data_IF_433974426895
#
_entry.id   IF_433974426895
#
_cell.length_a   1.000
_cell.length_b   1.000
_cell.length_c   1.000
_cell.angle_alpha   90.00
_cell.angle_beta   90.00
_cell.angle_gamma   90.00
#
_symmetry.space_group_name_H-M   'P 1'
#
loop_
_entity.id
_entity.type
_entity.pdbx_description
1 polymer ?
#
# COMPACT_ATOMS: atom_id res chain seq x y z
N UNK A 1 16.34 5.28 15.63
CA UNK A 1 16.13 4.01 14.90
C UNK A 1 17.02 2.64 14.98
N UNK A 2 16.09 1.70 15.15
CA UNK A 2 16.38 0.42 15.63
C UNK A 2 17.22 -0.36 14.66
N UNK A 3 18.15 -0.89 14.64
CA UNK A 3 18.72 -2.05 14.32
C UNK A 3 18.47 -3.42 14.21
N UNK A 4 17.91 -3.94 13.53
CA UNK A 4 17.27 -5.48 13.67
C UNK A 4 17.96 -6.40 12.86
N UNK A 5 19.18 -6.49 12.85
CA UNK A 5 20.21 -6.91 11.52
C UNK A 5 19.68 -8.24 11.53
N UNK A 6 19.24 -8.89 12.35
CA UNK A 6 19.21 -10.30 12.25
C UNK A 6 17.83 -11.23 12.02
N UNK A 7 16.74 -10.20 11.89
CA UNK A 7 15.77 -10.31 11.81
C UNK A 7 15.13 -10.41 10.27
N UNK A 8 14.14 -10.97 9.85
CA UNK A 8 13.44 -10.55 8.56
C UNK A 8 13.00 -9.13 7.98
N UNK A 9 12.82 -8.90 7.37
CA UNK A 9 12.50 -7.67 6.18
C UNK A 9 10.93 -7.06 6.66
N UNK A 10 10.39 -8.29 7.19
CA UNK A 10 8.83 -8.64 7.44
C UNK A 10 8.77 -8.33 9.31
N UNK A 11 9.57 -8.71 9.78
CA UNK A 11 9.26 -8.55 11.44
C UNK A 11 9.71 -7.35 11.30
N UNK A 12 11.36 -6.64 10.62
CA UNK A 12 11.25 -5.25 11.11
C UNK A 12 10.11 -4.39 10.32
N UNK A 13 9.68 -4.38 9.42
CA UNK A 13 8.31 -3.11 8.82
C UNK A 13 7.30 -3.52 9.71
N UNK A 14 6.93 -4.55 10.34
CA UNK A 14 6.15 -4.37 11.78
C UNK A 14 6.70 -3.78 12.66
N UNK A 15 7.55 -3.99 13.32
CA UNK A 15 8.20 -2.69 14.13
C UNK A 15 8.20 -1.43 13.99
N UNK A 16 8.47 -0.95 12.40
CA UNK A 16 8.17 0.41 12.22
C UNK A 16 6.83 0.55 12.42
N UNK A 17 6.29 -0.35 12.02
CA UNK A 17 4.29 0.04 11.78
C UNK A 17 3.99 0.00 13.19
N UNK A 18 4.24 -0.54 14.43
CA UNK A 18 4.14 -0.95 15.35
C UNK A 18 4.90 0.80 15.99
N UNK A 19 5.90 1.33 15.83
CA UNK A 19 6.35 2.26 16.38
C UNK A 19 5.74 4.05 15.94
N UNK A 20 5.39 3.79 14.46
CA UNK A 20 4.52 4.61 13.86
C UNK A 20 3.12 4.77 14.52
N UNK A 21 2.45 3.91 14.50
CA UNK A 21 1.33 3.71 15.23
C UNK A 21 1.72 4.57 16.96
N UNK A 22 2.34 4.12 17.48
CA UNK A 22 2.80 4.78 18.86
C UNK A 22 2.73 6.02 19.36
N UNK A 23 3.33 6.61 18.19
CA UNK A 23 3.46 7.70 18.03
C UNK A 23 2.29 8.77 17.93
N UNK A 24 1.32 8.16 17.29
CA UNK A 24 -0.02 8.26 17.42
C UNK A 24 0.01 9.51 15.60
N UNK A 25 0.54 9.84 14.72
CA UNK A 25 0.82 10.65 14.09
C UNK A 25 -0.65 10.82 13.47
N UNK A 26 -0.82 12.09 12.70
CA UNK A 26 -2.20 12.47 12.07
C UNK A 26 -2.10 11.65 10.72
N UNK A 27 -1.13 11.49 10.37
CA UNK A 27 -1.20 10.75 8.52
C UNK A 27 0.20 10.08 8.43
N UNK A 28 0.07 8.44 8.18
CA UNK A 28 0.89 7.71 8.34
C UNK A 28 1.17 7.35 6.79
N UNK A 29 2.35 7.31 6.26
CA UNK A 29 3.23 7.29 5.34
C UNK A 29 3.88 5.66 5.08
N UNK A 30 3.11 4.74 4.06
CA UNK A 30 3.46 3.59 3.96
C UNK A 30 4.52 3.88 3.02
N UNK A 31 5.58 3.55 2.29
CA UNK A 31 6.31 3.86 1.26
C UNK A 31 6.57 2.68 0.44
N UNK A 32 6.02 1.83 -0.33
CA UNK A 32 5.87 0.36 -0.70
C UNK A 32 6.74 -0.54 0.03
N UNK A 33 5.91 -1.07 1.77
CA UNK A 33 5.74 -1.63 2.76
C UNK A 33 6.07 -3.05 2.48
N UNK A 34 5.96 -3.72 1.06
CA UNK A 34 6.31 -5.11 1.20
C UNK A 34 7.16 -5.79 -0.14
N UNK A 35 7.71 -3.72 -0.54
CA UNK A 35 9.04 -4.33 -1.51
C UNK A 35 10.32 -4.95 -0.83
N UNK A 36 10.70 -5.88 -1.86
CA UNK A 36 11.71 -6.94 -1.62
C UNK A 36 11.46 -8.33 -0.34
N UNK A 37 10.30 -8.40 0.27
CA UNK A 37 10.10 -9.36 1.15
C UNK A 37 9.76 -10.43 0.51
N UNK A 38 9.75 -11.53 1.35
CA UNK A 38 9.37 -12.99 0.90
C UNK A 38 7.77 -13.07 0.76
N UNK A 39 7.37 -13.56 -0.16
CA UNK A 39 6.04 -13.77 -0.45
C UNK A 39 5.18 -14.54 0.92
N UNK A 40 5.86 -14.89 1.81
CA UNK A 40 5.46 -15.48 3.00
C UNK A 40 5.16 -14.40 3.58
N UNK A 41 5.78 -13.21 3.56
CA UNK A 41 5.89 -12.27 4.70
C UNK A 41 5.16 -10.78 4.21
N UNK A 42 4.74 -11.28 2.28
CA UNK A 42 3.90 -9.99 2.16
C UNK A 42 2.58 -9.87 2.98
N UNK A 43 2.11 -10.79 2.99
CA UNK A 43 0.72 -10.87 3.84
C UNK A 43 0.83 -10.75 5.16
N UNK A 44 0.97 -11.02 6.05
CA UNK A 44 1.20 -10.56 7.47
C UNK A 44 1.52 -8.52 7.22
N UNK A 45 2.77 -8.60 6.76
CA UNK A 45 2.53 -7.41 6.59
C UNK A 45 1.46 -6.47 6.22
N UNK A 46 0.99 -6.73 5.17
CA UNK A 46 -0.57 -6.11 4.71
C UNK A 46 -1.61 -6.07 5.34
N UNK A 47 -1.72 -7.20 6.00
CA UNK A 47 -2.85 -7.43 7.26
C UNK A 47 -2.63 -6.31 8.60
N UNK A 48 -1.70 -6.08 8.66
CA UNK A 48 -1.19 -5.78 9.87
C UNK A 48 -1.60 -3.96 9.31
N UNK A 49 -1.48 -3.47 8.02
CA UNK A 49 -1.93 -2.49 7.38
C UNK A 49 -3.18 -2.43 7.53
N UNK A 50 -3.81 -3.53 6.78
CA UNK A 50 -5.18 -3.61 6.77
C UNK A 50 -6.35 -3.24 8.66
N UNK A 51 -5.64 -3.66 9.14
CA UNK A 51 -5.94 -3.53 10.63
C UNK A 51 -6.00 -2.01 10.59
N UNK A 52 -5.22 -1.44 10.53
CA UNK A 52 -5.11 0.36 10.74
C UNK A 52 -5.64 0.80 10.25
N UNK A 53 -5.94 0.72 9.22
CA UNK A 53 -7.09 1.12 8.09
C UNK A 53 -8.63 0.96 8.75
N UNK A 54 -8.77 -0.04 9.01
CA UNK A 54 -10.08 -0.44 10.17
C UNK A 54 -10.02 0.51 10.69
N UNK A 55 -9.33 0.73 11.46
CA UNK A 55 -9.30 1.87 12.88
C UNK A 55 -9.18 3.39 12.04
N UNK A 56 -9.54 3.68 10.76
CA UNK A 56 -9.66 5.04 10.36
C UNK A 56 -8.82 6.02 10.86
N UNK A 57 -7.46 5.46 10.45
CA UNK A 57 -6.25 6.14 10.33
C UNK A 57 -6.50 6.43 9.12
N UNK A 58 -5.71 8.05 9.10
CA UNK A 58 -5.46 8.42 7.84
C UNK A 58 -3.72 8.41 7.33
N UNK A 59 -3.75 7.45 6.15
CA UNK A 59 -2.58 6.89 5.56
C UNK A 59 -2.56 7.18 4.21
N UNK A 60 -0.82 7.19 3.66
CA UNK A 60 -0.77 7.23 2.48
C UNK A 60 0.14 6.07 2.05
N UNK A 61 -0.28 4.81 1.60
CA UNK A 61 -0.06 4.42 0.81
C UNK A 61 0.87 3.79 -0.88
N UNK A 62 1.43 3.79 -0.80
CA UNK A 62 2.19 3.54 -1.66
C UNK A 62 2.70 2.03 -2.18
N UNK A 63 2.28 1.90 -3.50
CA UNK A 63 1.93 0.18 -2.95
C UNK A 63 1.85 -0.64 -4.97
N UNK A 64 2.61 -1.66 -5.37
CA UNK A 64 2.11 -2.11 -6.66
C UNK A 64 1.47 -3.28 -5.98
N UNK A 65 0.56 -3.57 -5.17
CA UNK A 65 -0.15 -4.07 -4.83
C UNK A 65 -1.59 -4.10 -4.88
N UNK A 66 -1.60 -4.52 -6.13
CA UNK A 66 -3.58 -3.57 -6.76
C UNK A 66 -4.34 -4.67 -6.30
N UNK A 67 -4.46 -5.55 -5.62
CA UNK A 67 -5.63 -6.49 -5.27
C UNK A 67 -5.70 -5.41 -3.36
N UNK A 68 -4.56 -6.04 -2.85
CA UNK A 68 -4.61 -4.85 -1.90
C UNK A 68 -5.37 -3.24 -1.67
N UNK A 69 -4.38 -2.57 -2.41
CA UNK A 69 -5.08 -1.35 -3.14
C UNK A 69 -6.64 -1.04 -2.94
N UNK A 70 -6.85 -2.26 -4.04
CA UNK A 70 -8.43 -2.31 -4.13
C UNK A 70 -9.01 -2.26 -3.20
N UNK A 71 -8.71 -2.70 -2.60
CA UNK A 71 -9.80 -3.31 -1.13
C UNK A 71 -9.36 -2.64 0.04
N UNK A 72 -8.29 -1.86 0.20
CA UNK A 72 -8.30 -1.00 1.28
C UNK A 72 -8.69 0.51 1.33
N UNK A 73 -7.93 1.18 0.26
CA UNK A 73 -8.43 2.65 0.07
C UNK A 73 -9.74 3.31 -0.37
N UNK A 74 -9.54 3.76 0.11
CA UNK A 74 -10.58 4.88 -0.19
C UNK A 74 -10.62 5.86 -1.82
N UNK A 75 -9.54 6.25 -1.42
CA UNK A 75 -8.86 6.57 -3.05
C UNK A 75 -7.72 6.08 -3.50
N UNK A 76 -7.49 5.73 -4.73
CA UNK A 76 -6.59 5.93 -5.49
C UNK A 76 -5.81 7.03 -6.59
N UNK A 77 -4.54 7.03 -6.58
CA UNK A 77 -4.06 7.88 -7.47
C UNK A 77 -2.91 6.98 -8.04
N UNK A 78 -3.16 7.00 -9.80
CA UNK A 78 -1.98 6.40 -9.97
C UNK A 78 -1.09 7.30 -10.81
N UNK A 79 0.17 6.92 -10.51
CA UNK A 79 1.35 7.73 -11.40
C UNK A 79 1.99 7.46 -11.99
N UNK A 80 2.74 8.00 -12.92
CA UNK A 80 3.78 7.58 -14.19
C UNK A 80 4.89 8.50 -14.31
N UNK A 81 5.99 8.24 -14.40
CA UNK A 81 6.89 9.11 -14.67
C UNK A 81 6.76 10.85 -13.83
N UNK A 82 6.31 10.41 -12.74
CA UNK A 82 6.48 11.71 -11.87
C UNK A 82 5.10 12.31 -11.61
N UNK A 83 4.29 11.51 -12.53
CA UNK A 83 2.60 12.50 -12.88
C UNK A 83 1.60 11.91 -12.42
N UNK A 84 0.41 12.56 -11.81
CA UNK A 84 -0.78 11.98 -11.80
C UNK A 84 -1.33 11.97 -13.06
N UNK A 85 -1.83 10.41 -13.49
CA UNK A 85 -2.69 10.16 -14.43
C UNK A 85 -3.74 10.28 -14.36
N UNK A 86 -4.42 8.92 -13.22
CA UNK A 86 -5.56 9.12 -12.68
C UNK A 86 -6.03 8.99 -11.51
N UNK A 87 -7.05 9.66 -11.13
CA UNK A 87 -7.07 9.76 -9.58
C UNK A 87 -9.00 9.73 -9.01
N UNK A 88 -9.05 9.20 -8.19
CA UNK A 88 -10.36 9.33 -8.03
C UNK A 88 -10.59 8.21 -6.92
N UNK A 89 -11.71 8.01 -6.78
CA UNK A 89 -12.58 6.94 -5.43
C UNK A 89 -11.57 5.44 -6.79
N UNK A 90 -11.22 4.88 -5.14
CA UNK A 90 -10.74 3.35 -5.95
C UNK A 90 -11.80 2.45 -6.25
N UNK A 91 -12.78 2.55 -5.81
CA UNK A 91 -13.69 1.31 -6.42
C UNK A 91 -14.02 1.16 -7.89
N UNK A 92 -14.13 2.89 -8.12
CA UNK A 92 -14.29 3.05 -9.43
C UNK A 92 -13.43 3.16 -10.19
N UNK A 93 -11.79 3.81 -9.44
CA UNK A 93 -10.58 4.15 -10.64
C UNK A 93 -10.34 2.13 -10.78
N UNK A 94 -10.11 1.17 -9.52
CA UNK A 94 -9.94 -0.23 -10.28
C UNK A 94 -10.93 -0.64 -10.87
N UNK A 95 -12.14 -0.72 -10.96
CA UNK A 95 -13.26 -0.84 -11.73
C UNK A 95 -13.54 -0.74 -13.22
N UNK A 96 -13.39 0.76 -13.62
CA UNK A 96 -13.83 1.11 -14.68
C UNK A 96 -12.42 2.67 -14.83
N UNK A 97 -11.04 2.45 -14.89
CA UNK A 97 -10.20 3.13 -15.25
C UNK A 97 -10.36 4.58 -16.27
N UNK A 98 -9.97 5.12 -16.93
CA UNK A 98 -10.28 5.75 -17.60
C UNK A 98 -9.16 6.55 -18.48
N UNK A 99 -8.07 6.58 -17.83
CA UNK A 99 -7.06 6.89 -18.60
C UNK A 99 -6.71 5.67 -19.51
N UNK A 100 -5.54 5.80 -20.66
CA UNK A 100 -5.45 4.14 -20.81
C UNK A 100 -4.63 3.75 -20.11
N UNK A 101 -3.58 4.62 -19.82
CA UNK A 101 -2.35 4.00 -19.20
C UNK A 101 -3.10 3.53 -17.94
N UNK A 102 -3.61 3.76 -17.31
CA UNK A 102 -4.20 3.42 -15.89
C UNK A 102 -4.39 1.83 -16.57
N UNK A 103 -5.19 1.63 -17.87
CA UNK A 103 -5.81 0.37 -17.93
C UNK A 103 -4.92 -0.56 -18.01
N UNK A 104 -3.75 -0.09 -19.15
CA UNK A 104 -3.00 -0.87 -19.21
C UNK A 104 -1.89 -1.55 -18.31
N UNK A 105 -1.41 -0.76 -16.57
CA UNK A 105 -0.77 -0.86 -15.62
C UNK A 105 -2.15 -2.03 -15.35
N UNK A 106 -3.50 -1.70 -14.89
CA UNK A 106 -4.23 -2.30 -14.02
C UNK A 106 -4.28 -3.90 -14.60
N UNK A 107 -4.54 -3.68 -16.03
CA UNK A 107 -4.87 -5.33 -16.50
C UNK A 107 -3.17 -6.23 -16.14
N UNK A 108 -2.36 -5.30 -16.17
CA UNK A 108 -0.94 -6.34 -15.97
C UNK A 108 -1.40 -7.02 -14.49
N UNK A 109 -1.77 -6.26 -13.74
CA UNK A 109 -1.45 -6.76 -12.27
C UNK A 109 -3.10 -7.05 -11.81
N UNK A 110 -3.73 -6.87 -12.76
CA UNK A 110 -5.52 -7.77 -11.66
C UNK A 110 -6.19 -8.68 -12.67
N UNK A 111 -5.75 -8.71 -14.08
CA UNK A 111 -6.03 -9.44 -14.64
C UNK A 111 -5.53 -11.02 -14.67
N UNK A 112 -6.74 -12.19 -14.22
CA UNK A 112 -5.75 -13.18 -14.37
C UNK A 112 -6.31 -14.17 -15.26
#
# INVERSE_FOLDING_TARGET
>A
EMCISDRSGGHQRRVGIARAQAMRPEVILFDEPTSALDPELVGEVLNTIRQLAQEKRTMVIVTHEMGFARDVADRAIFMDQGQIVEQGPAKTLFADPQHPRTRQFLEKFLVK
#
